data_IF_820877125503
#
_entry.id   IF_820877125503
#
_cell.length_a   1.000
_cell.length_b   1.000
_cell.length_c   1.000
_cell.angle_alpha   90.00
_cell.angle_beta   90.00
_cell.angle_gamma   90.00
#
_symmetry.space_group_name_H-M   'P 1'
#
loop_
_entity.id
_entity.type
_entity.pdbx_description
1 polymer ?
#
# COMPACT_ATOMS: atom_id res chain seq x y z
N UNK A 1 -8.37 -13.25 -15.32
CA UNK A 1 -7.76 -13.79 -16.36
C UNK A 1 -6.60 -14.71 -15.26
N UNK A 2 -7.34 -15.88 -15.27
CA UNK A 2 -6.18 -17.15 -15.04
C UNK A 2 -4.92 -16.86 -15.16
N UNK A 3 -4.39 -16.59 -16.05
CA UNK A 3 -2.65 -16.12 -15.98
C UNK A 3 -2.07 -15.04 -15.12
N UNK A 4 -2.96 -14.11 -14.32
CA UNK A 4 -2.79 -13.03 -13.90
C UNK A 4 -1.30 -13.13 -12.87
N UNK A 5 -1.52 -14.53 -12.03
CA UNK A 5 -0.23 -14.66 -11.33
C UNK A 5 0.91 -14.72 -12.00
N UNK A 6 1.00 -15.72 -12.90
CA UNK A 6 2.30 -15.74 -13.68
C UNK A 6 2.98 -14.85 -14.45
N UNK A 7 1.49 -13.87 -15.06
CA UNK A 7 1.92 -12.82 -15.67
C UNK A 7 2.83 -11.61 -14.92
N UNK A 8 2.62 -11.62 -13.40
CA UNK A 8 3.03 -10.59 -12.67
C UNK A 8 4.05 -11.04 -12.22
N UNK A 9 4.55 -12.37 -11.90
CA UNK A 9 5.43 -12.93 -11.40
C UNK A 9 7.14 -12.59 -12.43
N UNK A 10 6.26 -12.52 -13.56
CA UNK A 10 7.38 -12.69 -14.74
C UNK A 10 7.96 -10.67 -14.78
N UNK A 11 7.07 -9.91 -14.36
CA UNK A 11 7.51 -8.25 -14.19
C UNK A 11 9.05 -8.21 -13.08
N UNK A 12 9.50 -6.90 -13.57
CA UNK A 12 10.53 -7.21 -13.61
C UNK A 12 11.13 -6.25 -11.89
N UNK A 13 12.23 -6.47 -11.58
CA UNK A 13 12.77 -5.53 -10.13
C UNK A 13 11.44 -6.16 -8.80
N UNK A 14 11.12 -5.17 -8.15
CA UNK A 14 10.29 -4.88 -6.81
C UNK A 14 8.76 -5.35 -7.64
N UNK A 15 8.91 -4.75 -8.85
CA UNK A 15 6.91 -4.66 -9.59
C UNK A 15 5.91 -6.03 -8.96
N UNK A 16 6.44 -7.16 -9.20
CA UNK A 16 6.17 -8.50 -8.69
C UNK A 16 5.21 -8.44 -7.47
N UNK A 17 6.12 -8.07 -6.63
CA UNK A 17 6.21 -8.45 -5.08
C UNK A 17 5.02 -6.66 -4.80
N UNK A 18 4.91 -5.67 -5.08
CA UNK A 18 3.89 -4.27 -5.42
C UNK A 18 2.51 -4.80 -5.41
N UNK A 19 2.55 -5.73 -6.77
CA UNK A 19 1.42 -5.95 -7.50
C UNK A 19 0.87 -6.50 -6.17
N UNK A 20 1.17 -8.20 -6.21
CA UNK A 20 1.05 -8.90 -5.60
C UNK A 20 0.52 -8.37 -4.06
N UNK A 21 1.06 -7.50 -3.41
CA UNK A 21 1.45 -6.88 -1.83
C UNK A 21 -0.73 -6.27 -2.53
N UNK A 22 -0.40 -5.35 -3.51
CA UNK A 22 -1.50 -3.94 -3.60
C UNK A 22 -2.82 -5.10 -3.90
N UNK A 23 -2.81 -6.49 -4.26
CA UNK A 23 -3.88 -7.57 -4.31
C UNK A 23 -4.56 -7.91 -2.69
N UNK A 24 -3.22 -8.13 -2.08
CA UNK A 24 -3.38 -8.37 -0.96
C UNK A 24 -4.35 -7.50 -0.16
N UNK A 25 -3.68 -6.39 -0.34
CA UNK A 25 -4.28 -5.11 0.86
C UNK A 25 -5.73 -4.97 0.48
N UNK A 26 -6.07 -5.18 -0.65
CA UNK A 26 -7.18 -4.63 -1.77
C UNK A 26 -8.46 -5.80 -0.79
N UNK A 27 -8.42 -6.85 -1.24
CA UNK A 27 -8.85 -8.08 -1.69
C UNK A 27 -9.20 -9.03 0.06
N UNK A 28 -8.18 -8.23 0.99
CA UNK A 28 -8.16 -9.11 2.13
C UNK A 28 -7.64 -8.00 3.70
N UNK A 29 -7.06 -7.31 3.86
CA UNK A 29 -6.55 -6.25 4.73
C UNK A 29 -6.95 -5.43 4.35
N UNK A 30 -7.43 -4.25 3.74
CA UNK A 30 -8.26 -3.05 3.62
C UNK A 30 -9.72 -3.15 3.02
N UNK A 31 -10.06 -4.63 2.80
CA UNK A 31 -11.66 -4.59 1.90
C UNK A 31 -12.53 -3.82 2.88
N UNK A 32 -13.08 -2.33 2.39
CA UNK A 32 -14.35 -1.93 3.31
C UNK A 32 -15.30 -3.27 3.30
N UNK A 33 -16.28 -2.94 4.58
CA UNK A 33 -17.42 -3.67 4.42
C UNK A 33 -18.90 -2.52 4.55
N UNK A 34 -18.38 -1.65 5.03
CA UNK A 34 -19.16 -0.07 5.81
C UNK A 34 -18.27 1.25 5.13
N UNK A 35 -19.33 2.19 4.79
CA UNK A 35 -19.23 3.34 4.67
C UNK A 35 -17.89 3.85 5.60
N UNK A 36 -18.42 3.58 7.22
CA UNK A 36 -17.38 4.33 8.04
C UNK A 36 -16.03 3.47 8.02
N UNK A 37 -15.78 2.25 7.73
CA UNK A 37 -14.58 1.26 7.06
C UNK A 37 -13.54 2.64 5.88
N UNK A 38 -14.36 2.86 4.93
CA UNK A 38 -13.78 3.79 4.01
C UNK A 38 -13.20 4.97 4.90
N UNK A 39 -13.66 5.34 5.60
CA UNK A 39 -13.78 6.81 6.15
C UNK A 39 -12.50 6.74 7.27
N UNK A 40 -12.55 5.72 7.88
CA UNK A 40 -11.16 5.01 8.36
C UNK A 40 -9.52 4.71 7.35
N UNK A 41 -10.41 4.28 6.58
CA UNK A 41 -9.38 3.97 5.36
C UNK A 41 -8.54 5.18 5.08
N UNK A 42 -9.29 6.60 4.95
CA UNK A 42 -9.07 7.43 4.29
C UNK A 42 -7.82 8.36 5.47
N UNK A 43 -8.54 8.36 6.32
CA UNK A 43 -7.98 8.90 8.04
C UNK A 43 -5.88 8.12 7.83
N UNK A 44 -6.08 6.71 8.03
CA UNK A 44 -5.05 5.87 8.15
C UNK A 44 -3.85 6.54 7.09
N UNK A 45 -4.55 6.35 5.51
CA UNK A 45 -3.98 6.90 4.07
C UNK A 45 -3.41 8.17 4.58
N UNK A 46 -4.07 9.07 5.11
CA UNK A 46 -3.76 10.59 5.06
C UNK A 46 -2.37 10.19 6.11
N UNK A 47 -2.70 9.54 7.12
CA UNK A 47 -1.12 9.50 8.17
C UNK A 47 -0.26 8.98 7.43
N UNK A 48 -0.33 8.03 7.08
CA UNK A 48 0.98 7.09 6.13
C UNK A 48 1.32 8.15 5.50
N UNK A 49 0.92 8.92 4.72
CA UNK A 49 1.26 9.48 3.43
C UNK A 49 2.02 11.50 4.07
N UNK A 50 0.93 11.96 5.18
CA UNK A 50 1.37 13.11 5.38
C UNK A 50 1.99 13.35 7.21
N UNK A 51 2.21 12.50 7.33
CA UNK A 51 2.79 11.93 8.94
C UNK A 51 4.24 10.74 9.09
N UNK A 52 3.93 9.75 8.71
CA UNK A 52 4.76 8.81 8.91
C UNK A 52 5.84 9.08 7.91
N UNK A 53 5.16 8.85 6.51
CA UNK A 53 6.30 8.92 5.15
C UNK A 53 7.10 10.10 5.59
N UNK A 54 6.92 11.19 5.68
CA UNK A 54 7.83 12.40 6.36
C UNK A 54 8.36 12.16 7.25
N UNK A 55 8.06 11.79 9.20
CA UNK A 55 8.80 11.34 9.63
C UNK A 55 10.12 10.72 9.16
N UNK A 56 9.71 9.18 8.69
CA UNK A 56 10.83 8.64 7.73
C UNK A 56 11.66 9.04 7.30
N UNK A 57 11.39 9.83 6.12
CA UNK A 57 11.83 10.98 5.02
C UNK A 57 13.10 11.54 6.15
N UNK A 58 12.49 12.64 7.32
CA UNK A 58 13.37 13.39 8.49
C UNK A 58 14.07 12.51 9.65
N UNK A 59 13.94 11.21 9.67
CA UNK A 59 14.75 10.00 10.31
C UNK A 59 16.18 9.69 8.99
N UNK A 60 16.09 9.32 8.05
CA UNK A 60 16.75 9.17 7.42
C UNK A 60 17.96 10.32 6.74
N UNK A 61 17.56 11.02 6.62
CA UNK A 61 18.12 12.90 6.37
C UNK A 61 17.52 13.81 7.60
N UNK A 62 18.27 13.69 8.85
CA UNK A 62 17.84 14.64 9.96
C UNK A 62 17.65 16.43 9.48
N UNK A 63 16.85 17.17 9.31
CA UNK A 63 17.25 18.47 9.56
C UNK A 63 18.37 19.16 10.41
N UNK A 64 19.28 20.21 9.73
CA UNK A 64 19.95 20.57 10.23
C UNK A 64 19.31 21.56 11.77
#
# INVERSE_FOLDING_TARGET
DSKFVERTLRLAGTQPLEMLEAVQRSLVLQRPQTWADCVTWAYHHWHIQYSNNICQLLHNFPPE
#
